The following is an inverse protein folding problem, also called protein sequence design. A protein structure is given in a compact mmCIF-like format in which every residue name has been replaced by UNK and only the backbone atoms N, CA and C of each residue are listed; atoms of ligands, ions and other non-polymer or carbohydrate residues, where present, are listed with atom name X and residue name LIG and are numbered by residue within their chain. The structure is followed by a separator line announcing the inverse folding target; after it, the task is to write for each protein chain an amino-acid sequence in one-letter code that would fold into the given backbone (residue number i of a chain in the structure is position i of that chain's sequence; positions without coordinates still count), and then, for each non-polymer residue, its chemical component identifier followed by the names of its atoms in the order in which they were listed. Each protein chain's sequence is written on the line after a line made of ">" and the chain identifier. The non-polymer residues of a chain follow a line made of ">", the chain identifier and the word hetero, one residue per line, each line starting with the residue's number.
data_IF_488844320478
#
_entry.id   IF_488844320478
#
_cell.length_a   1.000
_cell.length_b   1.000
_cell.length_c   1.000
_cell.angle_alpha   90.00
_cell.angle_beta   90.00
_cell.angle_gamma   90.00
#
_symmetry.space_group_name_H-M   'P 1'
#
loop_
_entity.id
_entity.type
_entity.pdbx_description
1 polymer ?
#
# COMPACT_ATOMS: atom_id res chain seq x y z
N UNK A 1 -11.64 -10.10 30.10
CA UNK A 1 -10.45 -9.28 29.02
C UNK A 1 -9.05 -10.05 29.09
N UNK A 2 -8.32 -10.52 28.75
CA UNK A 2 -7.61 -11.87 28.66
C UNK A 2 -6.17 -10.30 28.17
N UNK A 3 -5.34 -10.13 28.36
CA UNK A 3 -3.98 -9.60 28.30
C UNK A 3 -2.92 -10.59 27.13
N UNK A 4 -3.36 -10.51 26.30
CA UNK A 4 -2.43 -11.68 25.01
C UNK A 4 -0.97 -11.84 25.86
N UNK A 5 -0.11 -10.54 25.74
CA UNK A 5 1.16 -10.43 25.36
C UNK A 5 1.44 -9.47 26.85
N UNK A 6 2.67 -9.35 27.68
CA UNK A 6 3.32 -8.42 27.94
C UNK A 6 3.81 -7.37 26.97
N UNK A 7 4.12 -6.14 27.15
CA UNK A 7 4.80 -5.22 26.20
C UNK A 7 6.33 -5.80 26.48
N UNK A 8 6.96 -6.20 25.16
CA UNK A 8 8.23 -6.70 25.10
C UNK A 8 8.52 -6.48 23.78
N UNK A 9 10.16 -5.97 23.36
CA UNK A 9 10.26 -5.91 21.95
C UNK A 9 10.06 -7.71 21.82
N UNK A 10 10.11 -8.18 20.26
CA UNK A 10 9.71 -9.35 19.90
C UNK A 10 10.69 -9.65 18.54
N UNK A 11 11.45 -10.83 18.41
CA UNK A 11 12.30 -11.08 17.12
C UNK A 11 11.23 -11.77 16.24
N UNK A 12 11.28 -11.38 14.95
CA UNK A 12 11.13 -12.20 13.94
C UNK A 12 11.61 -13.24 13.75
N UNK A 13 10.76 -14.58 13.82
CA UNK A 13 11.34 -15.73 13.89
C UNK A 13 11.96 -15.98 12.08
N UNK A 14 11.72 -15.26 11.36
CA UNK A 14 12.22 -15.49 9.86
C UNK A 14 13.27 -14.86 9.70
N UNK A 15 13.52 -13.34 9.87
CA UNK A 15 14.83 -12.77 10.32
C UNK A 15 15.97 -13.20 11.50
N UNK A 16 15.30 -13.51 12.22
CA UNK A 16 16.24 -13.47 14.10
C UNK A 16 16.37 -11.65 14.12
N UNK A 17 16.06 -11.02 13.37
CA UNK A 17 16.13 -9.46 13.90
C UNK A 17 14.76 -9.05 14.99
N UNK A 18 14.64 -7.77 15.54
CA UNK A 18 13.91 -7.25 16.08
C UNK A 18 12.70 -6.81 14.91
N UNK A 19 11.42 -7.08 15.42
CA UNK A 19 10.83 -6.17 14.35
C UNK A 19 10.52 -4.53 14.22
N UNK A 20 10.27 -4.32 13.26
CA UNK A 20 10.68 -2.97 12.88
C UNK A 20 9.12 -2.69 12.62
N UNK A 21 8.54 -0.79 12.89
CA UNK A 21 6.92 -0.87 12.37
C UNK A 21 6.78 -1.15 11.49
N UNK A 22 7.73 -1.34 10.35
CA UNK A 22 7.50 -1.04 8.73
C UNK A 22 6.90 -2.03 8.14
N UNK A 23 7.14 -3.39 9.25
CA UNK A 23 6.81 -4.68 8.95
C UNK A 23 4.99 -5.54 9.20
N UNK A 24 4.64 -3.98 9.91
CA UNK A 24 3.17 -4.21 10.39
C UNK A 24 2.27 -3.21 9.41
N UNK A 25 1.79 -4.16 8.23
CA UNK A 25 1.59 -3.45 7.11
C UNK A 25 0.06 -4.13 6.73
N UNK A 26 -1.39 -3.81 6.74
CA UNK A 26 -2.56 -4.24 6.50
C UNK A 26 -2.03 -5.77 4.88
N UNK A 27 -2.50 -6.82 4.80
CA UNK A 27 -2.28 -7.75 4.30
C UNK A 27 -0.93 -8.60 4.64
N UNK A 28 -0.09 -8.38 5.95
CA UNK A 28 0.51 -9.08 6.48
C UNK A 28 0.48 -9.92 7.27
N UNK A 29 1.42 -10.80 7.29
CA UNK A 29 1.30 -11.80 8.13
C UNK A 29 2.66 -11.98 9.33
N UNK A 30 2.75 -11.69 10.50
CA UNK A 30 3.52 -11.62 11.26
C UNK A 30 3.35 -12.69 12.31
N UNK A 31 4.87 -13.50 13.03
CA UNK A 31 5.00 -14.43 13.58
C UNK A 31 4.94 -14.06 15.05
N UNK A 32 4.07 -13.94 16.10
CA UNK A 32 4.23 -13.19 17.32
C UNK A 32 4.57 -14.72 17.92
N UNK A 33 5.51 -14.89 18.85
CA UNK A 33 5.37 -15.99 20.43
C UNK A 33 4.94 -17.12 19.41
N UNK A 34 5.72 -17.80 18.19
CA UNK A 34 5.42 -19.44 17.60
C UNK A 34 3.77 -18.60 17.00
N UNK A 35 2.92 -17.84 17.01
CA UNK A 35 1.34 -17.60 16.24
C UNK A 35 1.78 -16.77 14.97
N UNK A 36 1.24 -16.81 13.90
CA UNK A 36 0.84 -16.46 13.02
C UNK A 36 -0.26 -15.47 13.28
N UNK A 37 -0.17 -13.71 12.77
CA UNK A 37 -1.32 -12.80 12.89
C UNK A 37 -1.23 -11.99 11.44
N UNK A 38 -2.45 -12.35 10.81
CA UNK A 38 -2.74 -11.72 9.69
C UNK A 38 -3.45 -10.34 10.11
N UNK A 39 -2.70 -9.12 9.53
CA UNK A 39 -3.09 -7.96 9.89
C UNK A 39 -4.38 -7.58 9.15
N UNK A 40 -5.38 -7.47 9.23
CA UNK A 40 -6.50 -7.54 8.70
C UNK A 40 -6.91 -5.94 8.00
N UNK A 41 -6.33 -5.07 9.46
CA UNK A 41 -6.51 -3.49 9.26
C UNK A 41 -6.17 -2.83 9.81
N UNK A 42 -6.32 -1.36 9.79
CA UNK A 42 -5.22 -0.29 10.78
C UNK A 42 -5.77 0.72 10.87
N UNK A 43 -6.09 1.52 12.42
CA UNK A 43 -6.57 2.54 12.56
C UNK A 43 -6.10 4.11 11.23
N UNK A 44 -7.31 4.94 11.49
CA UNK A 44 -7.40 6.05 10.69
C UNK A 44 -5.69 6.68 11.13
N UNK A 45 -5.69 6.89 12.61
CA UNK A 45 -4.21 7.42 12.68
C UNK A 45 -2.72 6.78 12.49
N UNK A 46 -3.02 5.27 12.30
CA UNK A 46 -1.63 4.60 12.04
C UNK A 46 -1.48 4.74 10.53
N UNK A 47 -2.43 5.01 9.57
CA UNK A 47 -2.73 5.41 8.22
C UNK A 47 -1.94 6.19 8.08
N UNK A 48 -2.68 7.78 8.81
CA UNK A 48 -2.00 8.75 8.42
C UNK A 48 -0.52 8.90 8.83
N UNK A 49 -0.20 8.38 10.24
CA UNK A 49 1.44 8.11 10.69
C UNK A 49 1.99 7.74 9.24
N UNK A 50 1.99 6.53 9.29
CA UNK A 50 2.50 5.38 7.78
C UNK A 50 2.96 6.46 6.41
N UNK A 51 1.82 7.28 6.24
CA UNK A 51 1.50 7.79 5.23
C UNK A 51 2.82 9.43 5.08
N UNK A 52 2.57 9.81 6.33
CA UNK A 52 3.07 11.10 6.34
C UNK A 52 4.56 10.54 6.20
N UNK A 53 4.75 9.89 7.13
CA UNK A 53 6.52 9.17 7.23
C UNK A 53 6.76 8.47 6.10
N UNK A 54 6.36 7.70 4.95
CA UNK A 54 6.62 6.73 3.80
C UNK A 54 7.95 6.00 3.84
N UNK A 55 8.55 6.65 2.73
CA UNK A 55 9.97 5.51 2.68
C UNK A 55 10.59 5.86 3.31
N UNK A 56 10.96 7.01 4.41
CA UNK A 56 11.91 8.13 5.09
C UNK A 56 11.86 6.78 6.40
N UNK A 57 11.28 6.22 6.63
CA UNK A 57 11.18 5.36 7.97
C UNK A 57 10.71 3.57 7.19
N UNK A 58 10.91 3.56 6.06
CA UNK A 58 10.73 1.73 5.45
C UNK A 58 9.34 2.13 5.50
N UNK A 59 8.15 2.39 5.03
CA UNK A 59 6.57 2.14 5.31
C UNK A 59 6.54 2.28 3.32
N UNK A 60 7.00 1.57 2.84
CA UNK A 60 6.97 1.25 1.07
C UNK A 60 5.19 1.67 0.88
N UNK A 61 4.50 0.65 1.50
CA UNK A 61 3.26 0.49 1.03
C UNK A 61 2.55 1.58 1.39
N UNK A 62 2.60 2.49 2.19
CA UNK A 62 2.21 3.31 2.57
C UNK A 62 2.43 4.91 1.77
N UNK A 63 3.74 4.74 0.90
CA UNK A 63 4.13 5.98 0.31
C UNK A 63 3.60 5.50 -1.48
N UNK A 64 2.65 6.64 -1.57
CA UNK A 64 1.95 7.02 -3.14
C UNK A 64 3.16 7.21 -3.79
N UNK A 65 4.15 7.91 -3.53
CA UNK A 65 5.33 7.84 -4.66
C UNK A 65 5.67 6.69 -5.42
N UNK A 66 6.13 5.54 -3.86
CA UNK A 66 6.80 4.61 -4.42
C UNK A 66 6.08 3.87 -5.00
N UNK A 67 4.13 3.45 -4.55
CA UNK A 67 3.17 2.55 -5.16
C UNK A 67 3.45 3.28 -6.41
N UNK A 68 3.38 4.58 -6.72
CA UNK A 68 3.19 5.61 -8.16
C UNK A 68 4.36 4.87 -9.09
N UNK A 69 5.38 4.49 -8.53
CA UNK A 69 7.07 3.85 -9.46
C UNK A 69 6.25 2.81 -10.33
N UNK A 70 5.61 1.87 -9.17
CA UNK A 70 5.13 0.33 -9.79
C UNK A 70 4.29 0.34 -10.38
N UNK A 71 2.96 1.84 -10.55
CA UNK A 71 2.18 1.53 -11.31
C UNK A 71 2.63 2.51 -12.66
N UNK A 72 3.54 2.40 -12.55
CA UNK A 72 4.23 3.50 -14.30
C UNK A 72 4.00 2.51 -15.45
N UNK A 73 4.03 1.41 -15.40
CA UNK A 73 3.97 0.68 -16.75
C UNK A 73 2.39 0.70 -17.01
N UNK A 74 1.38 1.08 -16.25
CA UNK A 74 -0.24 1.36 -16.64
C UNK A 74 -0.40 2.47 -17.69
N UNK A 75 0.69 3.21 -17.67
CA UNK A 75 0.48 4.48 -18.69
C UNK A 75 0.41 3.96 -20.21
N UNK A 76 0.77 3.16 -19.94
CA UNK A 76 1.18 2.35 -21.43
C UNK A 76 -0.32 1.09 -21.56
N UNK A 77 -1.27 0.93 -20.71
CA UNK A 77 -2.55 0.53 -20.49
C UNK A 77 -3.21 0.75 -20.89
N UNK A 78 -3.71 1.01 -22.12
CA UNK A 78 -5.34 1.03 -22.81
C UNK A 78 -5.80 0.94 -21.79
N UNK A 79 -6.53 -0.39 -21.60
CA UNK A 79 -7.60 -0.68 -21.21
C UNK A 79 -7.34 0.46 -19.31
N UNK A 80 -6.57 0.63 -19.25
CA UNK A 80 -6.34 1.67 -17.80
C UNK A 80 -6.62 2.72 -17.77
N UNK A 81 -5.80 3.42 -19.28
CA UNK A 81 -6.37 4.80 -19.31
C UNK A 81 -7.21 5.39 -20.05
N UNK A 82 -8.31 3.99 -20.39
CA UNK A 82 -9.60 4.61 -21.25
C UNK A 82 -10.17 4.77 -19.68
N UNK A 83 -10.47 4.48 -19.10
CA UNK A 83 -11.22 4.36 -17.88
C UNK A 83 -10.99 5.39 -17.10
N UNK A 84 -12.27 6.66 -16.40
CA UNK A 84 -12.48 7.37 -15.38
C UNK A 84 -12.49 7.00 -14.05
N UNK A 85 -12.58 5.88 -14.03
CA UNK A 85 -12.79 4.90 -12.69
C UNK A 85 -12.54 3.76 -12.80
N UNK A 86 -12.22 3.40 -11.73
CA UNK A 86 -11.38 1.83 -11.58
C UNK A 86 -12.09 1.15 -9.66
N UNK A 87 -12.47 0.00 -9.88
CA UNK A 87 -12.86 -0.48 -8.68
C UNK A 87 -11.40 -1.05 -8.13
N UNK A 88 -11.15 -1.14 -7.01
CA UNK A 88 -9.67 -1.49 -6.44
C UNK A 88 -9.78 -2.66 -6.60
N UNK A 89 -10.63 -3.93 -6.89
CA UNK A 89 -10.09 -5.22 -7.12
C UNK A 89 -9.98 -5.50 -8.50
N UNK A 90 -10.53 -4.94 -9.21
CA UNK A 90 -10.30 -4.70 -11.16
C UNK A 90 -9.08 -4.14 -11.04
N UNK A 91 -8.56 -2.67 -10.53
CA UNK A 91 -7.19 -2.35 -10.31
C UNK A 91 -6.05 -3.18 -10.41
N UNK A 92 -6.22 -4.22 -9.38
CA UNK A 92 -4.97 -4.95 -8.58
C UNK A 92 -4.98 -6.05 -9.93
N UNK A 93 -6.11 -6.83 -10.67
CA UNK A 93 -6.24 -7.63 -11.68
C UNK A 93 -5.74 -7.30 -12.94
N UNK A 94 -5.91 -5.57 -13.20
CA UNK A 94 -4.65 -5.31 -14.55
C UNK A 94 -3.21 -4.97 -13.99
N UNK A 95 -3.48 -4.78 -12.81
CA UNK A 95 -1.97 -4.46 -12.04
C UNK A 95 -1.13 -5.97 -12.47
N UNK A 96 -1.52 -7.07 -12.11
CA UNK A 96 -1.32 -8.41 -12.51
C UNK A 96 -1.16 -8.48 -13.57
N UNK A 97 -2.13 -8.67 -14.57
CA UNK A 97 -2.07 -8.55 -16.11
C UNK A 97 -1.17 -7.69 -16.53
N UNK A 98 -0.92 -6.57 -16.26
CA UNK A 98 0.28 -5.60 -16.67
C UNK A 98 1.44 -5.78 -16.56
N UNK A 99 1.92 -5.71 -14.85
CA UNK A 99 2.97 -5.77 -15.29
C UNK A 99 3.45 -6.86 -14.01
N UNK A 100 2.74 -8.31 -14.00
CA UNK A 100 2.97 -9.30 -13.78
C UNK A 100 3.08 -9.32 -12.22
N UNK A 101 2.64 -8.89 -11.08
CA UNK A 101 2.62 -8.71 -9.67
C UNK A 101 1.52 -8.03 -9.10
N UNK A 102 0.99 -8.79 -8.00
CA UNK A 102 -0.47 -7.80 -7.46
C UNK A 102 0.06 -6.62 -6.55
N UNK A 103 -0.71 -5.59 -6.28
CA UNK A 103 -0.91 -4.49 -5.18
C UNK A 103 -1.19 -5.66 -3.71
N UNK A 104 -0.68 -5.35 -2.83
CA UNK A 104 -0.66 -5.82 -1.53
C UNK A 104 -1.90 -5.49 -0.92
N UNK A 105 -2.71 -5.80 -0.01
CA UNK A 105 -3.63 -4.76 0.58
C UNK A 105 -3.39 -3.43 1.02
N UNK A 106 -2.49 -3.09 1.72
CA UNK A 106 -1.86 -2.13 2.26
C UNK A 106 -1.30 -0.78 1.10
N UNK A 107 -0.71 -1.58 -0.01
CA UNK A 107 -0.97 0.02 -1.49
C UNK A 107 -1.96 -0.10 -1.92
N UNK A 108 -3.06 -0.97 -2.01
CA UNK A 108 -4.10 -0.31 -2.05
C UNK A 108 -5.55 0.29 -1.40
N UNK A 109 -4.80 0.13 -0.11
CA UNK A 109 -5.36 1.33 0.76
C UNK A 109 -4.83 2.77 0.81
N UNK A 110 -3.73 2.56 0.60
CA UNK A 110 -3.15 4.09 0.23
C UNK A 110 -3.52 4.93 -1.42
N UNK A 111 -3.78 4.09 -2.21
CA UNK A 111 -4.29 4.18 -3.35
C UNK A 111 -5.63 5.31 -3.19
N UNK A 112 -6.20 4.13 -2.85
CA UNK A 112 -8.05 4.35 -2.16
C UNK A 112 -8.37 5.59 -1.25
N UNK A 113 -7.20 5.59 -0.28
CA UNK A 113 -7.35 6.81 0.53
C UNK A 113 -6.88 8.18 -0.38
N UNK A 114 -5.60 8.07 -1.02
CA UNK A 114 -5.14 9.38 -1.91
C UNK A 114 -6.34 9.78 -3.37
N UNK A 115 -6.62 8.82 -3.92
CA UNK A 115 -7.30 8.53 -5.01
C UNK A 115 -8.72 8.26 -4.96
N UNK A 116 -9.09 8.00 -4.86
CA UNK A 116 -10.65 7.59 -4.58
C UNK A 116 -11.31 8.41 -3.81
N UNK A 117 -12.88 8.45 -4.25
CA UNK A 117 -14.11 9.24 -3.41
C UNK A 117 -15.02 8.52 -2.40
N UNK A 118 -14.28 8.60 -1.06
CA UNK A 118 -14.76 7.74 -0.03
C UNK A 118 -15.69 8.38 0.51
N UNK A 119 -16.66 9.06 -0.22
CA UNK A 119 -18.02 9.72 0.37
C UNK A 119 -19.31 8.64 -0.80
N UNK A 120 -18.61 7.68 -1.41
CA UNK A 120 -19.31 6.98 -2.57
C UNK A 120 -19.35 5.51 -1.88
N UNK A 121 -20.15 4.81 -2.06
CA UNK A 121 -20.17 3.52 -2.21
C UNK A 121 -20.65 2.81 -3.92
N UNK A 122 -20.51 1.85 -4.60
CA UNK A 122 -18.91 1.56 -4.13
C UNK A 122 -18.03 2.45 -4.21
N UNK A 123 -16.76 2.11 -3.80
CA UNK A 123 -16.18 3.72 -3.57
C UNK A 123 -15.24 2.67 -4.68
N UNK A 124 -14.68 3.93 -5.61
CA UNK A 124 -13.97 3.52 -7.14
C UNK A 124 -12.69 4.59 -7.03
N UNK A 125 -11.71 4.40 -7.87
CA UNK A 125 -10.47 4.90 -7.57
C UNK A 125 -10.25 5.81 -8.70
N UNK A 126 -10.35 7.36 -8.59
CA UNK A 126 -10.31 8.13 -9.67
C UNK A 126 -8.81 7.68 -10.79
N UNK A 127 -9.27 7.49 -11.84
CA UNK A 127 -7.57 6.89 -12.76
C UNK A 127 -7.07 8.26 -13.00
N UNK A 128 -7.56 9.44 -13.40
CA UNK A 128 -6.30 10.81 -13.24
C UNK A 128 -5.42 11.13 -12.05
N UNK A 129 -6.34 10.89 -11.57
CA UNK A 129 -5.48 10.96 -9.58
C UNK A 129 -4.60 10.15 -9.59
N UNK A 130 -4.57 8.77 -10.18
CA UNK A 130 -3.55 7.73 -9.95
C UNK A 130 -2.45 8.36 -11.70
N UNK A 131 -2.99 8.38 -12.15
CA UNK A 131 -2.20 9.10 -13.13
C UNK A 131 -0.88 9.90 -13.14
N UNK A 132 -1.83 11.38 -12.19
CA UNK A 132 -1.21 12.30 -11.75
C UNK A 132 0.32 11.93 -10.69
N UNK A 133 -0.08 10.91 -9.96
CA UNK A 133 0.91 10.46 -9.22
C UNK A 133 2.14 9.52 -10.02
N UNK A 134 2.23 8.55 -11.05
CA UNK A 134 2.89 8.56 -11.44
C UNK A 134 3.54 9.15 -12.94
N UNK A 135 2.95 10.39 -13.00
CA UNK A 135 4.20 11.23 -13.89
C UNK A 135 4.94 12.32 -12.53
N UNK A 136 4.63 12.53 -11.45
CA UNK A 136 5.72 13.13 -10.82
C UNK A 136 5.96 11.95 -10.00
N UNK A 137 5.95 10.71 -10.05
CA UNK A 137 7.10 10.04 -9.69
C UNK A 137 7.85 9.84 -10.60
N UNK A 138 7.94 10.25 -11.71
CA UNK A 138 8.72 10.19 -13.13
C UNK A 138 9.67 11.30 -13.17
N UNK A 139 8.52 12.77 -12.58
CA UNK A 139 9.54 14.03 -13.01
C UNK A 139 10.36 14.13 -11.57
N UNK A 140 10.50 13.57 -10.59
CA UNK A 140 11.73 13.71 -9.66
C UNK A 140 12.65 13.40 -10.03
N UNK A 141 13.12 12.13 -11.38
CA UNK A 141 14.09 11.87 -11.85
C UNK A 141 15.39 13.05 -12.68
N UNK A 142 14.62 14.37 -12.84
CA UNK A 142 15.49 15.12 -13.73
C UNK A 142 16.63 16.24 -13.21
N UNK A 143 16.85 15.82 -11.78
CA UNK A 143 18.15 16.34 -11.11
C UNK A 143 18.75 15.29 -10.39
N UNK A 144 19.90 14.49 -10.82
CA UNK A 144 20.91 13.96 -10.32
C UNK A 144 22.20 14.00 -10.97
#
# INVERSE_FOLDING_TARGET
>A
EGKFSEKSRKRNPATGQWFSPSEFYVGATVTLAAVPFYIVRADEYTLKYMEEQGSSMGFHYSDLNTIAKKLAPLESCEDFTSRSRIDPDELNELVASCIGRRLVDHEIVTIIRSCADLSKEPCEIDVSKVMEAVQRGNGEMGWS
#
